data_IF_974349116517
#
_entry.id   IF_974349116517
#
_cell.length_a   1.000
_cell.length_b   1.000
_cell.length_c   1.000
_cell.angle_alpha   90.00
_cell.angle_beta   90.00
_cell.angle_gamma   90.00
#
_symmetry.space_group_name_H-M   'P 1'
#
loop_
_entity.id
_entity.type
_entity.pdbx_description
1 polymer ?
#
# COMPACT_ATOMS: atom_id res chain seq x y z
N UNK A 1 25.59 -18.49 -6.32
CA UNK A 1 24.47 -17.40 -7.34
C UNK A 1 23.93 -16.09 -6.68
N UNK A 2 24.19 -14.81 -7.27
CA UNK A 2 24.34 -13.61 -6.34
C UNK A 2 22.94 -13.00 -6.80
N UNK A 3 22.36 -12.57 -5.79
CA UNK A 3 20.81 -11.41 -6.19
C UNK A 3 21.61 -10.39 -5.17
N UNK A 4 22.42 -9.47 -4.86
CA UNK A 4 22.62 -8.55 -3.97
C UNK A 4 21.54 -7.89 -4.85
N UNK A 5 20.62 -7.55 -5.25
CA UNK A 5 19.46 -6.62 -4.90
C UNK A 5 19.52 -5.70 -3.89
N UNK A 6 20.03 -4.36 -3.37
CA UNK A 6 19.52 -3.67 -2.37
C UNK A 6 18.29 -3.82 -1.67
N UNK A 7 17.65 -4.27 -0.80
CA UNK A 7 16.76 -4.56 0.09
C UNK A 7 15.79 -2.83 -0.26
N UNK A 8 15.22 -2.28 -1.00
CA UNK A 8 14.78 -1.51 -0.87
C UNK A 8 13.31 -1.48 -0.02
N UNK A 9 13.87 -0.94 1.16
CA UNK A 9 13.07 -1.01 2.01
C UNK A 9 11.12 -0.63 1.86
N UNK A 10 10.26 -1.43 1.23
CA UNK A 10 9.44 -1.49 1.36
C UNK A 10 8.31 -0.82 2.39
N UNK A 11 7.69 0.43 2.21
CA UNK A 11 6.21 1.01 3.14
C UNK A 11 5.12 0.03 3.23
N UNK A 12 5.18 -0.31 4.06
CA UNK A 12 3.39 -1.48 4.58
C UNK A 12 2.50 -0.75 5.63
N UNK A 13 1.75 -0.12 4.52
CA UNK A 13 0.59 0.53 5.49
C UNK A 13 -0.62 -0.56 5.85
N UNK A 14 -1.15 -0.78 7.07
CA UNK A 14 -2.12 -1.12 7.27
C UNK A 14 -3.29 -0.62 8.29
N UNK A 15 -4.58 -1.21 8.16
CA UNK A 15 -5.66 -0.71 8.89
C UNK A 15 -5.98 -2.27 10.18
N UNK A 16 -5.97 -2.03 11.29
CA UNK A 16 -6.39 -2.99 12.06
C UNK A 16 -7.01 -2.46 12.99
N UNK A 17 -8.74 -2.45 12.56
CA UNK A 17 -9.67 -1.26 13.36
C UNK A 17 -9.33 0.34 13.25
N UNK A 18 -9.41 1.08 13.97
CA UNK A 18 -9.04 2.21 14.14
C UNK A 18 -7.86 2.38 14.47
N UNK A 19 -6.48 1.95 14.10
CA UNK A 19 -5.13 2.09 14.51
C UNK A 19 -4.18 2.15 12.71
N UNK A 20 -3.94 2.76 12.47
CA UNK A 20 -2.81 2.82 11.40
C UNK A 20 -1.36 2.34 11.60
N UNK A 21 -1.12 1.30 11.20
CA UNK A 21 0.64 0.60 11.47
C UNK A 21 1.10 1.00 10.13
N UNK A 22 2.34 1.92 10.18
CA UNK A 22 2.52 2.28 9.13
C UNK A 22 4.53 1.09 9.99
N UNK A 23 5.15 0.49 8.60
CA UNK A 23 6.00 -0.56 9.12
C UNK A 23 6.79 -0.39 7.66
N UNK A 24 8.14 -0.95 8.06
CA UNK A 24 9.23 -0.77 6.92
C UNK A 24 9.58 -2.27 7.26
N UNK A 25 9.25 -2.88 6.04
CA UNK A 25 9.35 -4.03 5.83
C UNK A 25 11.30 -4.53 5.19
N UNK A 26 11.95 -5.44 5.17
CA UNK A 26 13.22 -5.53 4.85
C UNK A 26 12.51 -6.46 3.63
N UNK A 27 11.72 -7.26 3.56
CA UNK A 27 11.06 -8.11 2.48
C UNK A 27 10.02 -7.82 2.38
N UNK A 28 9.53 -8.55 0.92
CA UNK A 28 7.72 -8.46 0.33
C UNK A 28 7.44 -9.18 1.33
N UNK A 29 6.31 -9.04 2.32
CA UNK A 29 5.25 -9.23 2.74
C UNK A 29 4.39 -10.01 2.10
N UNK A 30 3.56 -11.01 1.94
CA UNK A 30 2.29 -11.88 1.31
C UNK A 30 1.71 -11.03 1.80
N UNK A 31 0.47 -10.38 0.87
CA UNK A 31 -0.28 -9.39 1.12
C UNK A 31 -1.62 -10.15 1.97
N UNK A 32 -1.76 -9.07 2.98
CA UNK A 32 -2.91 -9.36 4.10
C UNK A 32 -2.23 -10.09 5.01
N UNK A 33 -1.24 -10.67 5.11
CA UNK A 33 -0.70 -11.97 6.00
C UNK A 33 0.03 -10.54 7.02
N UNK A 34 -0.31 -10.13 8.55
CA UNK A 34 -0.97 -9.38 9.25
C UNK A 34 0.45 -9.87 10.35
N UNK A 35 0.07 -11.11 10.60
CA UNK A 35 1.03 -12.05 11.55
C UNK A 35 2.44 -11.70 11.02
N UNK A 36 2.56 -12.40 9.53
CA UNK A 36 4.05 -12.14 8.75
C UNK A 36 4.76 -10.91 9.09
N UNK A 37 3.70 -9.92 8.63
CA UNK A 37 4.19 -8.48 8.65
C UNK A 37 5.02 -8.07 10.08
N UNK A 38 3.93 -8.48 11.41
CA UNK A 38 3.78 -8.02 12.83
C UNK A 38 5.29 -8.48 13.11
N UNK A 39 5.90 -9.87 12.43
CA UNK A 39 6.88 -10.48 13.16
C UNK A 39 8.41 -10.11 12.43
N UNK A 40 7.92 -9.88 11.00
CA UNK A 40 9.27 -9.56 10.32
C UNK A 40 9.34 -8.17 9.84
N UNK A 41 8.42 -7.26 10.13
CA UNK A 41 8.89 -5.50 9.58
C UNK A 41 8.85 -4.96 11.27
N UNK A 42 9.65 -3.71 11.53
CA UNK A 42 9.00 -2.46 12.19
C UNK A 42 8.16 -1.68 11.75
N UNK A 43 7.20 -2.04 13.10
CA UNK A 43 6.06 -0.98 12.80
C UNK A 43 5.81 -0.13 14.20
N UNK A 44 5.62 1.00 13.53
CA UNK A 44 4.74 1.90 14.43
C UNK A 44 3.21 2.37 14.03
N UNK A 45 2.60 2.83 15.03
CA UNK A 45 1.21 3.03 14.94
C UNK A 45 1.01 4.19 14.86
N UNK A 46 0.54 5.02 13.93
CA UNK A 46 0.36 6.17 13.49
C UNK A 46 -1.28 6.67 13.72
N UNK A 47 -1.37 8.09 13.98
CA UNK A 47 -2.58 8.62 14.04
C UNK A 47 -3.35 8.70 12.44
N UNK A 48 -4.93 8.56 12.59
CA UNK A 48 -5.12 8.40 10.80
C UNK A 48 -5.01 10.19 10.20
N UNK A 49 -5.05 11.09 11.45
CA UNK A 49 -4.73 12.55 10.42
C UNK A 49 -3.14 12.84 10.93
N UNK A 50 -1.99 12.20 11.05
CA UNK A 50 -0.92 12.75 11.19
C UNK A 50 -0.08 12.06 9.98
N UNK A 51 -0.96 11.23 8.93
CA UNK A 51 -0.38 11.26 8.06
C UNK A 51 -0.72 12.33 6.08
N UNK A 52 -1.12 13.24 6.53
CA UNK A 52 -1.51 14.35 5.34
C UNK A 52 0.05 14.88 5.21
N UNK A 53 0.32 14.80 3.93
CA UNK A 53 1.32 15.16 3.23
C UNK A 53 2.71 14.30 3.53
N UNK A 54 2.35 12.90 3.30
CA UNK A 54 3.48 12.13 3.44
C UNK A 54 3.83 11.29 2.05
N UNK A 55 5.30 12.15 1.37
CA UNK A 55 5.70 11.31 0.43
C UNK A 55 6.92 9.86 0.42
N UNK A 56 6.21 9.02 -0.25
CA UNK A 56 7.02 7.96 -0.30
C UNK A 56 7.57 7.82 -1.49
N UNK A 57 9.08 8.08 -1.55
CA UNK A 57 10.35 7.70 -2.42
C UNK A 57 10.01 6.25 -3.14
N UNK A 58 9.77 4.91 -1.89
CA UNK A 58 9.91 3.51 -2.19
C UNK A 58 8.70 3.54 -2.72
N UNK A 59 8.39 2.49 -3.40
CA UNK A 59 6.87 1.61 -3.15
C UNK A 59 6.15 1.17 -2.00
N UNK A 60 5.13 1.75 -2.17
CA UNK A 60 3.78 2.27 -0.82
C UNK A 60 3.10 1.05 -0.83
N UNK A 61 3.07 -0.09 -0.08
CA UNK A 61 1.75 -1.21 -0.16
C UNK A 61 1.16 -0.75 0.85
N UNK A 62 -0.68 -0.98 0.51
CA UNK A 62 -1.31 -0.51 1.60
C UNK A 62 -2.16 -1.52 1.45
N UNK A 63 -2.33 -2.23 3.16
CA UNK A 63 -3.36 -3.29 3.05
C UNK A 63 -4.77 -2.70 3.96
N UNK A 64 -5.64 -2.68 3.49
CA UNK A 64 -7.23 -2.12 3.79
C UNK A 64 -8.33 -3.03 4.01
N UNK A 65 -9.21 -3.00 5.19
CA UNK A 65 -10.62 -3.61 5.32
C UNK A 65 -11.43 -3.07 5.07
N UNK A 66 -11.01 -1.69 5.15
CA UNK A 66 -11.95 -0.66 5.24
C UNK A 66 -12.29 0.71 4.05
N UNK A 67 -12.45 1.02 3.00
CA UNK A 67 -12.59 1.50 2.20
C UNK A 67 -12.82 3.33 2.82
N UNK A 68 -13.39 3.57 3.29
CA UNK A 68 -13.49 4.78 4.30
C UNK A 68 -12.13 5.44 3.99
N UNK A 69 -11.13 4.71 4.75
CA UNK A 69 -9.33 4.61 5.27
C UNK A 69 -8.72 5.48 4.68
N UNK A 70 -8.86 4.74 2.97
CA UNK A 70 -7.79 4.68 2.11
C UNK A 70 -8.00 6.35 1.33
N UNK A 71 -8.91 7.26 1.47
CA UNK A 71 -9.63 8.20 0.78
C UNK A 71 -8.44 9.57 2.02
N UNK A 72 -8.40 9.06 3.15
CA UNK A 72 -7.88 10.26 4.37
C UNK A 72 -6.54 9.84 4.44
N UNK A 73 -6.04 8.42 3.89
CA UNK A 73 -4.48 7.70 4.20
C UNK A 73 -3.48 8.50 2.88
N UNK A 74 -4.63 8.55 1.47
CA UNK A 74 -3.91 8.67 0.38
C UNK A 74 -3.79 10.13 0.04
N UNK A 75 -4.50 10.87 0.26
CA UNK A 75 -5.18 12.73 0.17
C UNK A 75 -3.75 12.89 0.43
N UNK A 76 -3.71 13.41 -0.81
CA UNK A 76 -2.29 14.54 -1.48
C UNK A 76 -1.16 13.90 -0.87
N UNK A 77 -1.16 12.40 -1.48
CA UNK A 77 0.26 11.14 -0.57
C UNK A 77 0.79 11.42 -2.06
N UNK A 78 2.02 11.40 -2.08
CA UNK A 78 3.15 11.77 -3.28
C UNK A 78 3.92 10.38 -2.93
N UNK A 79 3.42 9.55 -4.15
CA UNK A 79 3.96 8.41 -4.32
C UNK A 79 4.12 7.85 -5.98
N UNK A 80 5.26 7.10 -6.22
CA UNK A 80 5.46 6.89 -7.43
C UNK A 80 4.97 5.08 -8.03
N UNK A 81 5.23 4.07 -6.99
CA UNK A 81 4.75 2.92 -7.40
C UNK A 81 3.53 2.64 -5.94
N UNK A 82 2.70 2.77 -6.29
CA UNK A 82 1.69 2.12 -5.39
C UNK A 82 0.81 0.70 -5.02
N UNK A 83 0.70 -0.03 -4.61
CA UNK A 83 -0.15 -1.29 -4.07
C UNK A 83 -1.10 -1.52 -2.94
N UNK A 84 -1.95 -1.52 -3.75
CA UNK A 84 -3.36 -1.54 -2.74
C UNK A 84 -3.71 -3.00 -2.49
N UNK A 85 -4.09 -4.00 -1.55
CA UNK A 85 -4.51 -4.86 -1.16
C UNK A 85 -5.42 -4.79 -0.24
N UNK A 86 -6.87 -5.91 -0.69
CA UNK A 86 -7.97 -5.17 -0.23
C UNK A 86 -8.25 -6.69 0.73
N UNK A 87 -7.63 -6.65 2.11
CA UNK A 87 -7.86 -7.73 2.89
C UNK A 87 -9.42 -8.24 3.27
N UNK A 88 -10.19 -8.50 2.87
CA UNK A 88 -11.46 -8.92 3.35
C UNK A 88 -12.65 -9.05 2.14
N UNK A 89 -13.68 -9.11 2.41
CA UNK A 89 -15.13 -9.33 1.83
C UNK A 89 -15.44 -7.93 1.16
N UNK A 90 -15.14 -7.01 1.56
CA UNK A 90 -15.59 -5.65 0.82
C UNK A 90 -15.09 -5.45 -0.82
N UNK A 91 -16.01 -4.49 -1.14
CA UNK A 91 -15.63 -4.25 -2.30
C UNK A 91 -14.43 -2.91 -2.18
N UNK A 92 -13.71 -2.64 -3.72
CA UNK A 92 -13.11 -1.56 -3.28
C UNK A 92 -13.67 -0.45 -3.66
N UNK A 93 -13.32 0.70 -3.36
CA UNK A 93 -13.76 2.33 -2.93
C UNK A 93 -14.81 2.80 -4.56
N UNK A 94 -15.43 2.95 -4.57
CA UNK A 94 -16.37 3.84 -5.61
C UNK A 94 -15.89 5.14 -5.40
N UNK A 95 -15.41 5.89 -4.86
CA UNK A 95 -14.36 7.07 -4.75
C UNK A 95 -13.63 7.32 -5.68
N UNK A 96 -13.02 8.25 -5.93
CA UNK A 96 -12.06 8.90 -6.31
C UNK A 96 -10.97 8.60 -5.44
N UNK A 97 -9.88 8.05 -5.58
CA UNK A 97 -8.45 8.49 -4.64
C UNK A 97 -7.94 9.50 -5.86
N UNK A 98 -7.83 10.63 -4.53
CA UNK A 98 -6.35 11.82 -5.09
C UNK A 98 -5.03 11.08 -4.95
N UNK A 99 -3.67 10.71 -5.55
CA UNK A 99 -2.61 10.35 -5.12
C UNK A 99 -1.90 11.39 -6.94
N UNK A 100 -0.67 11.85 -5.77
CA UNK A 100 0.56 12.44 -6.61
C UNK A 100 1.46 12.12 -6.67
N UNK A 101 1.79 12.39 -8.03
CA UNK A 101 3.44 11.43 -8.57
C UNK A 101 3.27 9.68 -9.30
N UNK A 102 2.06 9.27 -9.29
CA UNK A 102 1.67 8.04 -9.10
C UNK A 102 2.06 7.73 -10.92
N UNK A 103 3.38 6.64 -10.88
CA UNK A 103 3.50 5.92 -12.14
C UNK A 103 2.83 4.36 -12.51
N UNK A 104 2.89 3.80 -11.15
CA UNK A 104 2.75 2.47 -11.33
C UNK A 104 1.45 1.82 -9.97
N UNK A 105 0.37 1.69 -9.98
CA UNK A 105 -0.64 1.15 -9.48
C UNK A 105 -0.52 -0.01 -9.59
N UNK A 106 -0.84 -0.96 -8.43
CA UNK A 106 -1.21 -2.17 -8.27
C UNK A 106 -2.10 -2.57 -7.08
N UNK A 107 -3.45 -3.45 -7.83
CA UNK A 107 -4.42 -3.56 -7.44
C UNK A 107 -4.26 -5.22 -7.00
N UNK A 108 -4.50 -5.75 -5.46
CA UNK A 108 -4.76 -6.70 -5.56
C UNK A 108 -6.12 -7.29 -4.55
N UNK A 109 -7.05 -7.62 -4.82
CA UNK A 109 -8.23 -8.19 -3.65
C UNK A 109 -8.63 -9.88 -3.92
N UNK A 110 -8.56 -9.82 -2.28
CA UNK A 110 -8.14 -11.73 -2.16
C UNK A 110 -10.20 -11.42 -1.96
N UNK A 111 -11.04 -11.99 -3.38
CA UNK A 111 -11.85 -12.37 -3.56
C UNK A 111 -12.21 -13.39 -3.23
N UNK A 112 -13.48 -14.57 -3.20
CA UNK A 112 -13.04 -15.47 -2.98
C UNK A 112 -12.46 -16.49 -4.79
N UNK A 113 -12.23 -15.93 -5.64
CA UNK A 113 -11.50 -16.41 -6.25
C UNK A 113 -10.39 -15.59 -6.61
N UNK A 114 -8.79 -16.11 -6.57
CA UNK A 114 -7.61 -15.24 -6.08
C UNK A 114 -8.08 -14.74 -7.53
N UNK A 115 -8.11 -13.06 -7.37
CA UNK A 115 -8.28 -12.10 -8.78
C UNK A 115 -6.69 -12.11 -8.77
N UNK A 116 -6.46 -11.85 -9.93
CA UNK A 116 -4.86 -11.80 -10.42
C UNK A 116 -4.83 -9.71 -10.29
N UNK A 117 -3.25 -10.05 -9.52
CA UNK A 117 -2.98 -8.71 -9.46
C UNK A 117 -3.07 -8.12 -10.86
N UNK A 118 -3.56 -6.77 -10.52
CA UNK A 118 -3.73 -5.64 -11.95
C UNK A 118 -3.05 -4.52 -11.52
N UNK A 119 -2.37 -4.25 -12.67
CA UNK A 119 -1.32 -3.21 -12.72
C UNK A 119 -1.67 -2.36 -13.70
N UNK A 120 -1.80 -1.00 -13.44
CA UNK A 120 -1.84 0.35 -14.44
C UNK A 120 -0.39 1.04 -14.31
N UNK A 121 -0.10 1.17 -15.94
CA UNK A 121 1.33 1.98 -15.83
C UNK A 121 0.88 3.28 -16.45
N UNK A 122 1.17 4.49 -16.16
CA UNK A 122 1.23 5.75 -16.46
C UNK A 122 2.40 6.11 -16.94
N UNK A 123 2.08 5.87 -18.67
CA UNK A 123 3.89 6.77 -18.83
C UNK A 123 3.48 8.05 -19.46
N UNK A 124 4.48 8.87 -19.21
CA UNK A 124 4.36 10.15 -19.42
C UNK A 124 5.09 10.54 -20.89
N UNK A 125 4.28 10.37 -21.77
CA UNK A 125 5.59 10.96 -22.86
C UNK A 125 5.96 12.03 -22.52
N UNK A 126 7.22 12.52 -23.03
CA UNK A 126 8.05 13.55 -22.83
C UNK A 126 7.71 14.05 -24.23
N UNK A 127 7.73 15.08 -24.73
CA UNK A 127 7.92 16.08 -25.62
C UNK A 127 9.02 16.54 -25.72
#
# INVERSE_FOLDING_TARGET
MSHKGGQKNSTLIFTKGNTIRNCSCPVDIRDCDYSLANLMCSCKSVLPFATEHTSYHDRLTIWFTDTSTLGHLLKFTLVQDLKLSLCGSNTLPTEYLAICGLKRLRINAETKHPSREQSLLIHNRRE
#
